data_IF_565547209313
#
_entry.id   IF_565547209313
#
_cell.length_a   1.000
_cell.length_b   1.000
_cell.length_c   1.000
_cell.angle_alpha   90.00
_cell.angle_beta   90.00
_cell.angle_gamma   90.00
#
_symmetry.space_group_name_H-M   'P 1'
#
loop_
_entity.id
_entity.type
_entity.pdbx_description
1 polymer ?
#
# COMPACT_ATOMS: atom_id res chain seq x y z
N UNK A 1 6.60 -24.77 25.75
CA UNK A 1 6.70 -24.63 24.27
C UNK A 1 5.35 -24.57 24.04
N UNK A 2 4.96 -23.21 23.70
CA UNK A 2 4.02 -22.42 23.12
C UNK A 2 3.75 -23.62 21.73
N UNK A 3 2.71 -24.33 20.90
CA UNK A 3 2.87 -24.69 20.07
C UNK A 3 1.87 -23.41 19.14
N UNK A 4 2.81 -22.52 18.24
CA UNK A 4 2.19 -21.34 17.01
C UNK A 4 1.53 -22.73 15.98
N UNK A 5 0.63 -22.51 15.59
CA UNK A 5 0.00 -23.06 14.27
C UNK A 5 1.03 -22.51 13.41
N UNK A 6 1.86 -23.28 12.38
CA UNK A 6 3.02 -22.55 11.32
C UNK A 6 1.68 -21.67 10.56
N UNK A 7 0.35 -21.77 10.44
CA UNK A 7 -0.25 -20.86 9.79
C UNK A 7 -1.10 -20.07 10.73
N UNK A 8 -0.82 -19.82 11.73
CA UNK A 8 -1.45 -18.38 12.35
C UNK A 8 -1.17 -16.87 11.73
N UNK A 9 -2.25 -16.38 11.23
CA UNK A 9 -1.77 -15.17 10.66
C UNK A 9 -1.31 -13.90 11.50
N UNK A 10 -2.05 -13.79 12.35
CA UNK A 10 -0.79 -12.85 13.16
C UNK A 10 0.49 -13.30 13.26
N UNK A 11 1.29 -14.52 13.64
CA UNK A 11 2.37 -14.68 13.76
C UNK A 11 3.16 -14.66 12.81
N UNK A 12 2.66 -15.26 11.28
CA UNK A 12 2.73 -14.94 10.18
C UNK A 12 3.18 -13.41 10.05
N UNK A 13 2.00 -12.44 9.99
CA UNK A 13 2.17 -10.89 10.17
C UNK A 13 3.51 -10.38 10.74
N UNK A 14 3.22 -10.47 12.40
CA UNK A 14 4.09 -10.11 13.09
C UNK A 14 5.87 -10.88 12.78
N UNK A 15 5.93 -11.39 12.23
CA UNK A 15 7.29 -12.29 11.86
C UNK A 15 7.34 -11.36 10.36
N UNK A 16 6.40 -11.29 9.61
CA UNK A 16 6.97 -10.74 7.98
C UNK A 16 7.54 -9.40 8.73
N UNK A 17 6.70 -8.47 9.20
CA UNK A 17 7.16 -7.19 9.48
C UNK A 17 8.37 -6.77 10.17
N UNK A 18 8.65 -8.48 11.27
CA UNK A 18 10.01 -8.02 11.84
C UNK A 18 10.80 -7.96 11.10
N UNK A 19 10.98 -8.85 10.00
CA UNK A 19 11.99 -9.26 9.20
C UNK A 19 12.04 -7.62 7.84
N UNK A 20 10.58 -7.16 7.38
CA UNK A 20 11.00 -5.93 7.18
C UNK A 20 11.29 -4.84 7.46
N UNK A 21 11.24 -5.05 8.68
CA UNK A 21 11.69 -3.57 9.56
C UNK A 21 13.71 -3.87 10.30
N UNK A 22 14.27 -5.23 9.57
CA UNK A 22 15.54 -5.41 9.64
C UNK A 22 16.05 -5.18 8.41
N UNK A 23 15.05 -4.30 7.41
CA UNK A 23 15.77 -4.14 6.01
C UNK A 23 16.00 -5.32 5.14
N UNK A 24 15.25 -6.49 5.73
CA UNK A 24 15.23 -7.46 4.89
C UNK A 24 13.77 -8.07 4.12
N UNK A 25 13.56 -6.51 2.93
CA UNK A 25 12.49 -6.31 2.69
C UNK A 25 11.68 -7.47 2.02
N UNK A 26 12.53 -8.18 0.80
CA UNK A 26 12.63 -8.98 0.05
C UNK A 26 12.36 -10.31 0.52
N UNK A 27 12.64 -10.90 1.48
CA UNK A 27 12.56 -11.96 2.44
C UNK A 27 11.20 -11.87 3.47
N UNK A 28 11.00 -10.43 3.34
CA UNK A 28 9.43 -10.34 4.47
C UNK A 28 8.18 -10.62 3.21
N UNK A 29 8.54 -10.52 1.74
CA UNK A 29 7.52 -10.82 0.56
C UNK A 29 6.73 -11.80 0.88
N UNK A 30 7.47 -13.15 0.94
CA UNK A 30 6.56 -14.65 0.85
C UNK A 30 5.69 -14.56 2.59
N UNK A 31 6.24 -13.91 3.47
CA UNK A 31 5.09 -13.95 4.81
C UNK A 31 4.29 -12.93 4.75
N UNK A 32 4.33 -11.87 4.03
CA UNK A 32 3.16 -10.83 3.55
C UNK A 32 2.36 -11.66 2.39
N UNK A 33 2.84 -12.41 1.53
CA UNK A 33 1.97 -13.44 0.30
C UNK A 33 0.98 -14.39 1.48
N UNK A 34 2.01 -15.09 2.48
CA UNK A 34 0.99 -16.43 2.72
C UNK A 34 0.04 -15.61 3.61
N UNK A 35 -0.21 -14.46 4.67
CA UNK A 35 -0.66 -13.41 5.76
C UNK A 35 -2.01 -13.03 4.44
N UNK A 36 -1.69 -12.56 3.28
CA UNK A 36 -2.87 -12.21 2.33
C UNK A 36 -3.67 -13.65 1.88
N UNK A 37 -2.98 -14.51 1.65
CA UNK A 37 -3.82 -15.87 1.25
C UNK A 37 -4.89 -16.38 1.85
N UNK A 38 -4.06 -16.10 3.21
CA UNK A 38 -5.27 -17.08 4.36
C UNK A 38 -6.10 -15.83 4.90
N UNK A 39 -6.42 -14.84 3.77
CA UNK A 39 -7.87 -14.59 3.79
C UNK A 39 -7.94 -13.82 5.26
N UNK A 40 -7.06 -13.73 6.18
CA UNK A 40 -7.39 -13.12 7.42
C UNK A 40 -7.45 -11.35 7.72
N UNK A 41 -7.67 -11.47 9.04
CA UNK A 41 -7.62 -9.61 9.47
C UNK A 41 -6.79 -8.95 8.82
N UNK A 42 -5.75 -9.50 8.58
CA UNK A 42 -3.95 -9.13 8.20
C UNK A 42 -4.50 -8.69 6.46
N UNK A 43 -5.19 -9.50 5.98
CA UNK A 43 -4.74 -9.52 4.74
C UNK A 43 -5.12 -8.10 3.54
N UNK A 44 -5.60 -7.39 3.53
CA UNK A 44 -5.67 -5.99 3.48
C UNK A 44 -4.57 -5.35 4.07
N UNK A 45 -3.56 -5.27 4.97
CA UNK A 45 -2.75 -4.85 5.11
C UNK A 45 -1.08 -5.12 4.93
N UNK A 46 -1.41 -7.20 4.46
CA UNK A 46 -0.50 -7.52 3.88
C UNK A 46 -0.05 -7.26 2.62
N UNK A 47 -1.07 -7.58 1.58
CA UNK A 47 -1.09 -6.67 0.27
C UNK A 47 -0.90 -5.72 0.12
N UNK A 48 -0.66 -4.50 0.90
CA UNK A 48 -0.07 -3.26 0.55
C UNK A 48 0.78 -2.84 1.22
N UNK A 49 1.21 -3.73 2.08
CA UNK A 49 2.91 -3.95 2.08
C UNK A 49 3.57 -4.70 1.48
N UNK A 50 2.98 -5.74 0.92
CA UNK A 50 3.67 -6.29 -0.27
C UNK A 50 3.66 -5.83 -1.29
N UNK A 51 2.73 -5.06 -1.97
CA UNK A 51 2.70 -4.04 -3.08
C UNK A 51 4.09 -2.56 -2.98
N UNK A 52 3.88 -2.34 -1.76
CA UNK A 52 5.40 -1.03 -1.35
C UNK A 52 6.62 -1.63 -1.92
N UNK A 53 6.74 -2.78 -0.94
CA UNK A 53 7.96 -3.52 -1.27
C UNK A 53 8.19 -3.70 -2.74
N UNK A 54 7.11 -4.10 -3.45
CA UNK A 54 7.46 -4.43 -4.89
C UNK A 54 8.08 -2.83 -5.43
N UNK A 55 7.03 -1.74 -4.73
CA UNK A 55 7.67 -0.88 -5.75
C UNK A 55 9.16 -0.08 -5.55
N UNK A 56 9.89 -0.24 -3.95
CA UNK A 56 10.61 0.16 -3.32
C UNK A 56 12.05 -0.48 -4.27
N UNK A 57 11.71 -1.64 -5.27
CA UNK A 57 12.67 -2.79 -5.55
C UNK A 57 12.21 -2.50 -7.72
N UNK A 58 11.18 -1.58 -7.62
CA UNK A 58 11.40 -1.07 -8.91
C UNK A 58 10.25 -2.14 -9.85
N UNK A 59 9.06 -2.62 -9.48
CA UNK A 59 8.45 -3.69 -9.81
C UNK A 59 7.13 -3.25 -10.10
N UNK A 60 6.90 -2.33 -10.80
CA UNK A 60 5.84 -1.22 -10.90
C UNK A 60 4.68 -2.28 -11.01
N UNK A 61 4.32 -2.17 -11.75
CA UNK A 61 3.41 -2.76 -12.47
C UNK A 61 3.00 -4.47 -11.81
N UNK A 62 3.47 -4.99 -11.18
CA UNK A 62 3.04 -5.66 -10.07
C UNK A 62 2.18 -5.10 -8.88
N UNK A 63 3.28 -3.95 -8.43
CA UNK A 63 2.60 -3.14 -7.17
C UNK A 63 1.72 -2.80 -7.77
N UNK A 64 1.51 -2.44 -8.67
CA UNK A 64 -0.28 -1.41 -9.18
C UNK A 64 -1.08 -2.52 -8.93
N UNK A 65 -0.66 -3.44 -9.34
CA UNK A 65 -1.83 -4.96 -9.85
C UNK A 65 -2.26 -5.15 -8.31
N UNK A 66 -0.25 -5.82 -6.96
CA UNK A 66 -1.25 -6.10 -5.83
C UNK A 66 -1.77 -4.98 -5.00
N UNK A 67 -1.80 -3.92 -5.43
CA UNK A 67 -2.36 -2.56 -4.37
C UNK A 67 -3.64 -2.67 -5.26
N UNK A 68 -4.31 -2.87 -6.48
CA UNK A 68 -5.45 -2.47 -7.00
C UNK A 68 -6.20 -4.01 -6.30
N UNK A 69 -5.28 -5.40 -6.24
CA UNK A 69 -6.38 -6.31 -5.43
C UNK A 69 -6.83 -5.87 -4.12
N UNK A 70 -5.86 -5.49 -3.45
CA UNK A 70 -6.03 -5.06 -1.68
C UNK A 70 -7.35 -4.07 -1.48
N UNK A 71 -6.86 -3.23 -2.43
CA UNK A 71 -8.53 -2.56 -2.54
C UNK A 71 -10.10 -2.87 -2.83
N UNK A 72 -9.52 -3.99 -3.33
CA UNK A 72 -11.10 -5.17 -3.13
C UNK A 72 -11.60 -5.65 -1.83
N UNK A 73 -10.24 -5.74 -1.12
CA UNK A 73 -10.57 -6.00 0.01
C UNK A 73 -11.08 -4.83 1.64
N UNK A 74 -10.92 -3.70 1.01
CA UNK A 74 -11.80 -2.70 1.55
C UNK A 74 -13.21 -3.11 2.24
N UNK A 75 -13.23 -3.03 3.35
CA UNK A 75 -15.12 -3.37 3.94
C UNK A 75 -16.04 -2.31 3.50
N UNK A 76 -17.07 -3.12 3.12
CA UNK A 76 -18.12 -2.21 2.29
C UNK A 76 -18.90 -0.97 3.03
N UNK A 77 -18.63 -1.16 4.46
CA UNK A 77 -18.72 0.36 5.46
C UNK A 77 -18.07 1.51 5.07
N UNK A 78 -16.78 0.91 4.45
CA UNK A 78 -15.58 2.10 3.92
C UNK A 78 -16.45 2.52 2.80
N UNK A 79 -15.88 3.87 2.76
CA UNK A 79 -16.05 4.68 1.53
C UNK A 79 -14.95 4.69 0.36
N UNK A 80 -14.87 4.26 -0.36
CA UNK A 80 -13.95 3.74 -1.26
C UNK A 80 -13.94 4.93 -2.42
N UNK A 81 -12.78 5.48 -3.00
CA UNK A 81 -12.53 6.26 -4.16
C UNK A 81 -11.66 6.40 -4.68
N UNK A 82 -11.30 6.44 -5.43
CA UNK A 82 -10.37 6.80 -6.50
C UNK A 82 -10.10 8.14 -7.29
N UNK A 83 -8.97 9.00 -7.24
CA UNK A 83 -8.61 10.30 -8.03
C UNK A 83 -7.37 9.51 -9.44
N UNK A 84 -7.60 9.90 -10.65
CA UNK A 84 -7.24 9.66 -11.37
C UNK A 84 -6.83 10.78 -12.40
N UNK A 85 -5.67 11.62 -12.79
CA UNK A 85 -4.80 12.25 -14.01
C UNK A 85 -4.19 12.20 -14.22
N UNK A 86 -4.60 12.01 -15.83
CA UNK A 86 -3.81 11.75 -17.04
C UNK A 86 -3.31 12.52 -18.26
N UNK A 87 -1.93 12.71 -18.00
CA UNK A 87 -1.11 13.72 -19.01
C UNK A 87 -0.65 13.06 -19.75
N UNK A 88 -1.07 13.06 -21.56
CA UNK A 88 -0.28 11.93 -22.46
C UNK A 88 0.43 13.35 -22.87
N UNK A 89 1.59 12.70 -23.24
CA UNK A 89 2.56 12.87 -24.02
C UNK A 89 2.78 11.53 -25.30
N UNK A 90 3.68 11.86 -26.46
CA UNK A 90 3.59 11.25 -27.43
C UNK A 90 3.79 10.20 -27.52
N UNK A 91 5.24 9.26 -26.39
CA UNK A 91 5.52 7.75 -26.59
C UNK A 91 4.97 7.72 -24.61
N UNK A 92 4.35 8.26 -24.07
CA UNK A 92 4.12 8.21 -22.52
C UNK A 92 3.33 8.99 -21.82
N UNK A 93 2.36 8.65 -21.23
CA UNK A 93 1.46 9.00 -20.00
C UNK A 93 1.67 9.32 -18.53
N UNK A 94 2.02 10.30 -18.23
CA UNK A 94 2.40 11.02 -17.24
C UNK A 94 1.17 10.88 -16.14
N UNK A 95 0.67 10.05 -14.63
CA UNK A 95 -0.23 10.12 -14.24
C UNK A 95 0.09 10.38 -13.00
N UNK A 96 -1.01 10.41 -12.21
CA UNK A 96 -1.49 11.14 -10.47
C UNK A 96 -2.53 10.03 -10.28
N UNK A 97 -2.60 9.41 -9.41
CA UNK A 97 -3.63 8.37 -9.01
C UNK A 97 -3.07 8.34 -7.48
N UNK A 98 -4.90 8.82 -6.71
CA UNK A 98 -5.10 8.77 -5.41
C UNK A 98 -6.12 7.92 -4.97
N UNK A 99 -5.41 7.02 -3.95
CA UNK A 99 -6.88 5.98 -3.17
C UNK A 99 -7.03 6.90 -2.37
N UNK A 100 -8.10 7.13 -1.66
CA UNK A 100 -8.89 7.34 -0.60
C UNK A 100 -9.80 6.27 0.21
N UNK A 101 -10.03 6.18 1.07
CA UNK A 101 -11.16 5.37 2.33
C UNK A 101 -11.58 6.32 2.71
N UNK A 102 -13.23 6.19 3.31
CA UNK A 102 -13.38 7.52 4.11
C UNK A 102 -13.34 8.75 4.49
N UNK A 103 -12.51 8.91 3.12
CA UNK A 103 -12.18 10.80 2.60
C UNK A 103 -10.60 11.12 3.44
N UNK A 104 -9.65 9.36 3.03
CA UNK A 104 -8.32 9.86 3.66
C UNK A 104 -7.62 9.63 2.98
N UNK A 105 -6.64 9.93 2.65
CA UNK A 105 -5.69 9.46 1.15
C UNK A 105 -4.68 8.35 2.29
N UNK A 106 -4.85 7.19 1.05
CA UNK A 106 -3.90 6.19 1.38
C UNK A 106 -2.72 6.02 0.77
N UNK A 107 -3.22 6.17 -0.45
CA UNK A 107 -1.47 6.04 -1.16
C UNK A 107 -2.08 7.23 -2.37
N UNK A 108 -0.70 7.93 -3.03
CA UNK A 108 -0.80 8.49 -3.58
C UNK A 108 0.76 8.33 -4.47
N UNK A 109 0.07 7.72 -6.08
CA UNK A 109 0.89 6.86 -7.00
C UNK A 109 1.23 8.34 -8.05
N UNK A 110 2.29 8.66 -8.32
CA UNK A 110 2.99 9.40 -9.55
C UNK A 110 3.87 9.11 -10.44
N UNK A 111 3.23 8.67 -11.69
CA UNK A 111 4.61 7.71 -12.53
C UNK A 111 4.55 7.94 -13.69
N UNK A 112 5.20 7.25 -14.35
CA UNK A 112 5.71 7.33 -16.38
C UNK A 112 4.94 6.41 -16.64
N UNK A 113 3.88 5.86 -17.42
CA UNK A 113 3.29 4.86 -17.95
C UNK A 113 3.70 4.78 -19.67
N UNK A 114 4.61 3.91 -20.13
CA UNK A 114 5.10 3.91 -21.60
C UNK A 114 4.27 3.34 -22.54
N UNK A 115 3.54 3.70 -23.16
CA UNK A 115 2.28 3.22 -23.86
C UNK A 115 3.03 2.00 -25.10
N UNK A 116 3.82 2.31 -25.26
CA UNK A 116 4.78 1.31 -26.25
C UNK A 116 5.32 -0.18 -25.50
N UNK A 117 5.10 -0.25 -24.44
CA UNK A 117 5.92 -1.37 -23.69
C UNK A 117 4.85 -1.90 -22.70
N UNK A 118 3.43 -1.28 -22.65
CA UNK A 118 2.59 -1.18 -21.12
C UNK A 118 3.02 -1.39 -20.11
N UNK A 119 3.88 -0.87 -19.79
CA UNK A 119 4.62 -0.70 -18.74
C UNK A 119 4.90 0.71 -18.07
N UNK A 120 4.78 0.47 -17.02
CA UNK A 120 5.44 1.60 -15.75
C UNK A 120 6.67 1.73 -15.35
N UNK A 121 7.65 2.70 -15.44
CA UNK A 121 9.17 2.84 -15.94
C UNK A 121 9.41 3.61 -14.64
N UNK A 122 8.50 4.42 -13.85
CA UNK A 122 8.70 5.15 -12.73
C UNK A 122 7.60 5.43 -12.25
N UNK A 123 7.81 5.23 -10.84
CA UNK A 123 6.32 5.55 -10.11
C UNK A 123 7.02 5.63 -8.78
N UNK A 124 6.96 7.06 -8.43
CA UNK A 124 6.87 7.34 -7.00
C UNK A 124 5.55 7.54 -6.27
N UNK A 125 5.65 6.45 -5.07
CA UNK A 125 4.64 6.37 -3.92
C UNK A 125 4.78 7.30 -2.88
N UNK A 126 4.09 8.17 -2.52
CA UNK A 126 3.77 8.68 -2.14
C UNK A 126 3.29 7.96 -0.60
N UNK A 127 3.69 6.73 -0.02
CA UNK A 127 3.01 6.25 1.08
C UNK A 127 2.75 6.77 2.51
N UNK A 128 1.49 6.24 2.81
CA UNK A 128 0.54 6.65 3.58
C UNK A 128 1.39 7.62 5.14
N UNK A 129 2.73 7.16 5.58
CA UNK A 129 3.45 7.21 6.37
C UNK A 129 3.28 8.55 6.76
N UNK A 130 3.75 9.53 5.39
CA UNK A 130 3.81 10.66 5.51
C UNK A 130 2.37 11.50 5.84
N UNK A 131 1.21 11.06 4.94
CA UNK A 131 0.13 11.50 5.72
C UNK A 131 -0.78 10.98 6.83
N UNK A 132 -0.38 10.05 7.15
CA UNK A 132 -0.92 9.86 8.96
C UNK A 132 -0.36 10.38 9.72
N UNK A 133 1.40 11.04 9.54
CA UNK A 133 1.78 12.09 10.60
C UNK A 133 1.22 13.31 10.11
N UNK A 134 0.80 13.50 8.98
CA UNK A 134 -0.28 14.92 8.90
C UNK A 134 -1.48 14.86 9.20
N UNK A 135 -2.36 13.83 9.21
CA UNK A 135 -3.41 13.38 10.15
C UNK A 135 -3.54 13.85 11.74
N UNK A 136 -2.25 13.08 12.27
CA UNK A 136 -1.94 13.35 13.51
C UNK A 136 -1.67 14.94 13.91
N UNK A 137 -0.89 15.27 13.10
CA UNK A 137 -0.54 17.06 13.28
C UNK A 137 -1.71 17.47 13.06
N UNK A 138 -2.73 17.73 12.30
CA UNK A 138 -4.34 18.20 12.08
C UNK A 138 -5.41 17.67 13.32
N UNK A 139 -5.01 16.97 14.29
CA UNK A 139 -6.03 16.42 15.00
C UNK A 139 -5.33 16.87 16.31
N UNK A 140 -4.06 16.69 16.50
CA UNK A 140 -3.54 17.42 17.44
C UNK A 140 -4.15 18.87 17.31
N UNK A 141 -3.62 19.70 16.45
CA UNK A 141 -3.87 20.95 16.51
C UNK A 141 -5.40 21.86 17.01
N UNK A 142 -6.60 20.41 16.19
CA UNK A 142 -7.95 20.97 16.52
C UNK A 142 -8.16 20.25 18.19
N UNK A 143 -7.83 19.78 19.07
CA UNK A 143 -8.01 19.65 20.23
C UNK A 143 -6.92 20.67 21.25
N UNK A 144 -5.95 21.78 20.59
CA UNK A 144 -5.61 22.67 21.25
C UNK A 144 -6.08 24.02 21.71
N UNK A 145 -7.80 24.10 21.00
CA UNK A 145 -8.29 25.60 21.39
C UNK A 145 -9.49 25.26 22.29
N UNK A 146 -9.38 25.29 23.48
CA UNK A 146 -10.57 25.50 24.62
C UNK A 146 -9.57 26.88 25.14
N UNK A 147 -10.70 28.42 24.09
CA UNK A 147 -10.64 29.56 24.35
C UNK A 147 -11.47 30.29 23.32
#
# INVERSE_FOLDING_TARGET
MLLVDPKDPEALWLRAEGVDLLGRSEEALEGYELVAELNSSHALAAWVRESDILAAFGRYNQSAEVFNEAMDLVPANQSMSRLEFHWQRENATIFTKAWLINGQIHRVSIGLYNSSSGSFDEIQQINSDFVSALQLKGSASSAADPG
#
